data_IF_911821943092
#
_entry.id   IF_911821943092
#
_cell.length_a   1.000
_cell.length_b   1.000
_cell.length_c   1.000
_cell.angle_alpha   90.00
_cell.angle_beta   90.00
_cell.angle_gamma   90.00
#
_symmetry.space_group_name_H-M   'P 1'
#
loop_
_entity.id
_entity.type
_entity.pdbx_description
1 polymer ?
#
# COMPACT_ATOMS: atom_id res chain seq x y z
N UNK A 1 33.26 12.44 1.64
CA UNK A 1 32.95 13.72 1.17
C UNK A 1 32.15 13.59 0.04
N UNK A 2 30.63 14.13 0.85
CA UNK A 2 29.03 14.39 0.33
C UNK A 2 29.43 15.37 -1.25
N UNK A 3 29.07 14.31 -2.41
CA UNK A 3 28.58 14.99 -3.51
C UNK A 3 27.39 15.67 -3.38
N UNK A 4 27.35 17.05 -3.31
CA UNK A 4 26.40 17.55 -3.51
C UNK A 4 26.27 18.02 -5.07
N UNK A 5 25.16 17.50 -5.86
CA UNK A 5 24.75 18.69 -6.83
C UNK A 5 23.46 17.75 -7.25
N UNK A 6 22.52 18.43 -7.64
CA UNK A 6 21.46 18.57 -8.80
C UNK A 6 20.32 17.64 -8.49
N UNK A 7 19.19 18.60 -7.79
CA UNK A 7 18.03 18.15 -7.79
C UNK A 7 17.29 19.52 -8.45
N UNK A 8 16.89 19.62 -9.72
CA UNK A 8 15.86 20.83 -9.79
C UNK A 8 14.98 20.17 -11.16
N UNK A 9 13.89 19.75 -10.96
CA UNK A 9 12.95 18.96 -12.45
C UNK A 9 11.42 19.21 -11.83
N UNK A 10 11.23 19.94 -10.81
CA UNK A 10 10.06 20.30 -10.30
C UNK A 10 9.05 21.75 -10.87
N UNK A 11 8.59 21.72 -11.70
CA UNK A 11 7.59 22.72 -12.32
C UNK A 11 6.73 23.17 -11.71
N UNK A 12 7.18 24.78 -11.46
CA UNK A 12 5.20 25.46 -10.70
C UNK A 12 4.71 26.14 -12.37
N UNK A 13 3.57 25.59 -12.36
CA UNK A 13 2.59 26.11 -13.22
C UNK A 13 1.15 26.36 -12.25
N UNK A 14 0.54 27.68 -12.54
CA UNK A 14 -0.55 28.08 -11.69
C UNK A 14 -1.94 28.46 -12.44
N UNK A 15 -2.58 27.69 -12.33
CA UNK A 15 -4.34 28.51 -13.01
C UNK A 15 -5.66 27.05 -12.63
N UNK A 16 -6.47 27.79 -11.96
CA UNK A 16 -7.74 27.20 -11.53
C UNK A 16 -8.49 27.53 -12.97
N UNK A 17 -9.54 25.99 -13.08
CA UNK A 17 -10.81 26.55 -14.08
C UNK A 17 -11.92 25.30 -13.37
N UNK A 18 -12.78 26.26 -13.47
CA UNK A 18 -14.46 25.82 -12.59
C UNK A 18 -14.91 24.77 -13.37
N UNK A 19 -15.48 23.73 -12.68
CA UNK A 19 -16.63 23.12 -12.72
C UNK A 19 -18.31 23.17 -13.24
N UNK A 20 -18.71 22.95 -13.89
CA UNK A 20 -20.09 22.70 -14.08
C UNK A 20 -20.55 21.88 -14.67
N UNK A 21 -21.60 21.29 -13.59
CA UNK A 21 -22.31 20.12 -13.44
C UNK A 21 -23.88 20.45 -14.69
N UNK A 22 -24.13 19.10 -14.77
CA UNK A 22 -25.68 19.04 -15.44
C UNK A 22 -26.04 17.49 -15.21
N UNK A 23 -27.15 17.62 -14.45
CA UNK A 23 -27.79 16.75 -14.24
C UNK A 23 -28.72 15.95 -15.31
N UNK A 24 -29.49 14.74 -15.43
CA UNK A 24 -30.54 14.23 -15.61
C UNK A 24 -30.62 12.91 -14.93
N UNK A 25 -32.00 12.70 -15.11
CA UNK A 25 -32.54 11.50 -14.29
C UNK A 25 -33.12 10.87 -15.43
N UNK A 26 -33.33 9.19 -14.91
CA UNK A 26 -33.76 8.48 -15.87
C UNK A 26 -34.65 7.20 -14.68
N UNK A 27 -35.92 7.38 -15.58
CA UNK A 27 -36.58 6.14 -14.48
C UNK A 27 -36.32 4.80 -14.65
N UNK A 28 -36.91 4.00 -13.27
CA UNK A 28 -36.47 2.52 -13.55
C UNK A 28 -37.81 2.46 -13.93
N UNK A 29 -37.83 0.82 -15.17
CA UNK A 29 -38.76 -0.14 -14.78
C UNK A 29 -38.32 -1.57 -14.72
N UNK A 30 -38.91 -2.21 -13.67
CA UNK A 30 -38.47 -3.72 -13.65
C UNK A 30 -39.51 -4.68 -14.74
N UNK A 31 -38.45 -5.14 -14.71
CA UNK A 31 -38.80 -6.63 -15.58
C UNK A 31 -38.24 -7.52 -14.94
N UNK A 32 -39.15 -8.41 -13.91
CA UNK A 32 -38.78 -9.88 -13.35
C UNK A 32 -38.19 -10.46 -14.35
N UNK A 33 -37.12 -11.32 -14.55
CA UNK A 33 -36.54 -12.30 -15.27
C UNK A 33 -35.58 -13.56 -14.43
N UNK A 34 -36.32 -14.66 -13.98
CA UNK A 34 -35.63 -15.76 -13.99
C UNK A 34 -33.94 -15.54 -13.80
N UNK A 35 -33.37 -15.81 -12.37
CA UNK A 35 -31.92 -15.89 -12.29
C UNK A 35 -31.97 -17.17 -11.71
N UNK A 36 -31.26 -17.97 -13.00
CA UNK A 36 -30.82 -19.09 -12.14
C UNK A 36 -29.91 -19.99 -12.73
N UNK A 37 -29.59 -19.48 -14.20
CA UNK A 37 -28.51 -19.98 -15.05
C UNK A 37 -27.22 -18.92 -15.74
N UNK A 38 -27.45 -17.55 -15.30
CA UNK A 38 -26.09 -16.77 -15.65
C UNK A 38 -24.80 -16.55 -14.89
N UNK A 39 -25.29 -16.84 -13.65
CA UNK A 39 -23.65 -17.01 -12.54
C UNK A 39 -23.15 -17.49 -13.16
N UNK A 40 -23.27 -18.89 -13.16
CA UNK A 40 -22.42 -20.47 -13.28
C UNK A 40 -21.61 -19.67 -14.79
N UNK A 41 -22.12 -19.39 -15.77
CA UNK A 41 -21.25 -19.05 -16.95
C UNK A 41 -20.32 -17.68 -16.77
N UNK A 42 -20.67 -16.67 -16.29
CA UNK A 42 -19.73 -15.43 -15.41
C UNK A 42 -18.76 -16.03 -14.41
N UNK A 43 -18.95 -16.59 -13.50
CA UNK A 43 -18.03 -17.04 -12.71
C UNK A 43 -16.61 -17.82 -13.21
N UNK A 44 -17.41 -18.97 -14.15
CA UNK A 44 -16.30 -19.39 -14.64
C UNK A 44 -15.49 -18.65 -15.56
N UNK A 45 -16.53 -17.85 -16.36
CA UNK A 45 -15.36 -16.83 -17.52
C UNK A 45 -14.78 -15.66 -16.55
N UNK A 46 -14.91 -15.48 -15.40
CA UNK A 46 -13.76 -14.61 -14.93
C UNK A 46 -12.70 -15.60 -14.33
N UNK A 47 -13.23 -16.54 -13.49
CA UNK A 47 -12.18 -17.28 -13.45
C UNK A 47 -10.78 -17.96 -14.22
N UNK A 48 -11.46 -18.41 -15.28
CA UNK A 48 -10.66 -18.75 -16.84
C UNK A 48 -9.92 -17.68 -17.31
N UNK A 49 -10.56 -16.15 -16.81
CA UNK A 49 -9.45 -14.73 -17.20
C UNK A 49 -8.73 -14.49 -16.32
N UNK A 50 -9.14 -15.07 -14.57
CA UNK A 50 -7.84 -14.47 -13.65
C UNK A 50 -6.64 -16.07 -14.07
N UNK A 51 -6.87 -16.66 -14.29
CA UNK A 51 -5.79 -18.18 -14.51
C UNK A 51 -5.12 -17.91 -15.69
N UNK A 52 -5.73 -17.50 -16.72
CA UNK A 52 -4.81 -16.76 -18.03
C UNK A 52 -3.69 -15.47 -17.75
N UNK A 53 -4.54 -14.60 -16.98
CA UNK A 53 -3.55 -13.33 -16.46
C UNK A 53 -1.93 -13.96 -15.79
N UNK A 54 -2.55 -15.14 -14.66
CA UNK A 54 -1.70 -15.45 -13.22
C UNK A 54 -0.48 -15.46 -14.35
N UNK A 55 -0.53 -16.92 -15.49
CA UNK A 55 -0.14 -17.70 -16.13
C UNK A 55 0.93 -16.73 -17.09
N UNK A 56 0.14 -15.09 -17.77
CA UNK A 56 1.02 -14.04 -18.68
C UNK A 56 1.71 -13.77 -17.55
N UNK A 57 1.61 -13.46 -16.48
CA UNK A 57 2.76 -12.78 -15.48
C UNK A 57 3.30 -13.52 -15.19
N UNK A 58 3.45 -14.54 -14.55
CA UNK A 58 4.25 -16.14 -14.28
C UNK A 58 5.62 -16.22 -15.51
N UNK A 59 5.08 -15.86 -16.67
CA UNK A 59 5.58 -16.43 -18.03
C UNK A 59 6.49 -15.03 -17.98
N UNK A 60 6.16 -14.17 -18.22
CA UNK A 60 6.81 -12.77 -18.50
C UNK A 60 8.02 -12.76 -16.92
N UNK A 61 7.61 -13.25 -15.80
CA UNK A 61 8.87 -13.07 -14.97
C UNK A 61 9.57 -14.57 -15.38
N UNK A 62 9.54 -15.00 -15.22
CA UNK A 62 10.66 -16.39 -15.68
C UNK A 62 11.10 -15.93 -17.01
N UNK A 63 10.78 -15.55 -18.11
CA UNK A 63 11.50 -14.71 -18.93
C UNK A 63 12.37 -13.89 -18.86
N UNK A 64 12.13 -13.20 -18.16
CA UNK A 64 13.19 -11.80 -17.35
C UNK A 64 14.15 -12.20 -16.57
N UNK A 65 13.68 -13.66 -15.36
CA UNK A 65 14.63 -13.71 -14.44
C UNK A 65 15.08 -13.37 -13.51
N UNK A 66 15.62 -13.66 -12.32
CA UNK A 66 15.87 -12.41 -11.38
C UNK A 66 16.86 -11.46 -11.90
N UNK A 67 17.86 -12.07 -13.03
CA UNK A 67 18.56 -10.30 -12.94
C UNK A 67 17.78 -9.49 -14.27
N UNK A 68 16.94 -9.93 -14.96
CA UNK A 68 16.31 -8.97 -15.82
C UNK A 68 15.37 -8.14 -15.43
N UNK A 69 14.53 -8.79 -14.09
CA UNK A 69 13.64 -7.80 -13.13
C UNK A 69 14.43 -7.05 -11.93
N UNK A 70 15.83 -7.26 -11.89
CA UNK A 70 16.67 -6.05 -11.24
C UNK A 70 16.84 -5.32 -12.17
N UNK A 71 17.38 -5.64 -13.24
CA UNK A 71 17.66 -4.27 -14.51
C UNK A 71 16.40 -3.65 -14.42
N UNK A 72 14.98 -4.46 -14.88
CA UNK A 72 14.20 -3.51 -14.90
C UNK A 72 13.64 -2.63 -13.76
N UNK A 73 13.73 -3.40 -12.74
CA UNK A 73 13.67 -2.05 -11.07
C UNK A 73 14.69 -0.52 -11.53
N UNK A 74 15.93 -1.22 -11.96
CA UNK A 74 17.23 -0.20 -11.73
C UNK A 74 16.54 1.08 -12.88
N UNK A 75 16.06 0.26 -14.14
CA UNK A 75 16.11 1.35 -15.29
C UNK A 75 14.54 2.10 -14.61
N UNK A 76 13.72 1.86 -14.20
CA UNK A 76 13.13 2.64 -13.10
C UNK A 76 13.09 3.29 -11.89
N UNK A 77 14.59 2.66 -10.98
CA UNK A 77 14.94 3.62 -9.68
C UNK A 77 14.98 5.62 -9.48
N UNK A 78 15.23 5.97 -10.61
CA UNK A 78 15.55 7.28 -10.86
C UNK A 78 13.56 7.90 -11.16
N UNK A 79 13.08 7.11 -11.60
CA UNK A 79 11.57 7.89 -12.21
C UNK A 79 10.74 8.65 -11.76
N UNK A 80 10.62 9.79 -12.21
CA UNK A 80 9.99 10.89 -11.65
C UNK A 80 8.75 11.03 -12.51
N UNK A 81 8.10 11.35 -11.91
CA UNK A 81 6.46 11.50 -13.02
C UNK A 81 6.22 12.92 -13.73
N UNK A 82 6.24 13.18 -15.11
CA UNK A 82 5.91 14.15 -15.76
C UNK A 82 5.13 15.28 -14.91
N UNK A 83 5.91 16.58 -14.63
CA UNK A 83 4.91 17.45 -14.11
C UNK A 83 4.24 17.41 -12.69
N UNK A 84 5.22 16.52 -12.18
CA UNK A 84 4.78 16.42 -10.65
C UNK A 84 4.88 17.81 -10.09
N UNK A 85 4.37 18.32 -8.72
CA UNK A 85 4.04 19.64 -8.40
C UNK A 85 4.52 19.21 -6.61
N UNK A 86 5.15 19.42 -6.21
CA UNK A 86 5.62 19.57 -4.97
C UNK A 86 5.59 20.37 -3.77
N UNK A 87 4.45 21.49 -4.28
CA UNK A 87 4.65 22.49 -3.30
C UNK A 87 4.40 22.69 -2.04
N UNK A 88 3.16 21.85 -1.75
CA UNK A 88 2.88 21.51 -0.27
C UNK A 88 3.62 20.64 0.68
N UNK A 89 4.21 19.69 0.10
CA UNK A 89 6.10 19.39 0.77
C UNK A 89 6.98 20.50 0.76
N UNK A 90 7.44 21.35 0.06
CA UNK A 90 8.06 21.91 0.43
C UNK A 90 7.99 23.24 1.15
N UNK A 91 6.98 23.69 1.36
CA UNK A 91 6.14 24.68 2.23
C UNK A 91 6.07 23.65 3.95
N UNK A 92 5.96 22.60 4.51
CA UNK A 92 5.89 21.83 5.49
C UNK A 92 7.11 21.70 5.46
N UNK A 93 8.65 21.49 5.86
CA UNK A 93 9.36 20.58 6.18
C UNK A 93 9.78 20.51 7.64
N UNK A 94 9.13 20.53 8.55
CA UNK A 94 9.09 20.37 9.63
C UNK A 94 8.06 19.27 9.93
N UNK A 95 6.87 18.72 9.06
CA UNK A 95 6.18 18.13 9.40
C UNK A 95 6.45 16.64 8.14
N UNK A 96 7.43 16.42 8.06
CA UNK A 96 8.70 15.82 7.08
C UNK A 96 9.52 15.02 7.97
N UNK A 97 9.20 13.91 7.64
CA UNK A 97 10.10 12.72 8.42
C UNK A 97 11.60 12.80 7.35
N UNK A 98 11.72 13.14 6.21
CA UNK A 98 12.77 12.78 5.14
C UNK A 98 12.33 13.61 4.49
N UNK A 99 13.71 14.74 4.19
CA UNK A 99 13.78 16.07 3.25
C UNK A 99 13.79 15.22 1.54
N UNK A 100 13.68 14.21 1.45
CA UNK A 100 14.26 13.70 0.12
C UNK A 100 13.52 12.88 -0.06
N UNK A 101 12.47 12.26 0.24
CA UNK A 101 10.89 11.74 0.42
C UNK A 101 9.75 12.95 -0.07
N UNK A 102 9.55 13.07 -1.40
CA UNK A 102 8.58 14.21 -1.63
C UNK A 102 6.91 13.38 -1.91
N UNK A 103 6.39 14.56 -1.14
CA UNK A 103 4.54 14.39 -1.37
C UNK A 103 4.05 14.56 -2.49
N UNK A 104 4.00 14.43 -3.54
CA UNK A 104 3.09 15.22 -4.61
C UNK A 104 1.62 15.56 -4.50
N UNK A 105 1.34 16.92 -4.98
CA UNK A 105 0.42 17.65 -4.69
C UNK A 105 -1.21 17.05 -4.93
N UNK A 106 -0.88 16.50 -6.20
CA UNK A 106 -2.36 16.37 -6.99
C UNK A 106 -3.09 15.00 -6.34
N UNK A 107 -1.96 13.74 -5.81
CA UNK A 107 -2.84 13.06 -4.91
C UNK A 107 -2.51 13.03 -3.26
N UNK A 108 -1.86 13.96 -3.12
CA UNK A 108 -1.85 14.24 -1.25
C UNK A 108 -3.34 14.32 -0.89
N UNK A 109 -3.34 13.77 0.66
CA UNK A 109 -4.28 13.66 1.70
C UNK A 109 -4.56 15.35 2.50
N UNK A 110 -5.66 15.71 1.91
CA UNK A 110 -6.08 17.41 2.51
C UNK A 110 -6.30 17.26 4.07
N UNK A 111 -5.87 17.93 5.12
CA UNK A 111 -6.18 17.83 6.26
C UNK A 111 -7.22 19.08 6.24
N UNK A 112 -8.57 18.70 7.00
CA UNK A 112 -9.38 20.31 7.66
C UNK A 112 -9.40 20.00 8.99
N UNK A 113 -8.94 21.17 9.72
CA UNK A 113 -9.71 21.35 11.14
C UNK A 113 -9.80 22.45 11.90
N UNK A 114 -11.00 22.50 11.63
CA UNK A 114 -12.02 23.98 11.86
C UNK A 114 -12.03 24.48 11.17
N UNK A 115 -12.10 24.19 9.84
CA UNK A 115 -11.92 24.96 8.62
C UNK A 115 -10.98 25.37 8.07
N UNK A 116 -9.33 25.53 8.59
CA UNK A 116 -8.50 25.46 8.30
C UNK A 116 -7.69 24.32 7.48
N UNK A 117 -7.11 24.16 6.24
CA UNK A 117 -6.33 23.36 6.03
C UNK A 117 -5.00 23.26 6.72
N UNK A 118 -4.72 22.09 6.71
CA UNK A 118 -3.55 21.35 7.58
C UNK A 118 -2.80 20.85 6.63
N UNK A 119 -1.42 20.05 6.29
CA UNK A 119 -0.18 19.64 5.70
C UNK A 119 -0.51 18.01 6.35
N UNK A 120 -0.23 16.35 5.76
CA UNK A 120 0.58 16.05 6.02
C UNK A 120 1.17 15.10 5.10
N UNK A 121 1.82 14.58 5.18
CA UNK A 121 3.32 14.09 4.13
C UNK A 121 2.01 12.59 4.09
N UNK A 122 1.27 12.58 3.22
CA UNK A 122 0.55 11.40 2.81
C UNK A 122 -0.13 11.28 1.27
N UNK A 123 -0.29 10.55 0.59
CA UNK A 123 -0.98 10.30 -1.02
C UNK A 123 -1.74 9.40 -0.78
N UNK A 124 -2.69 9.40 -1.57
CA UNK A 124 -3.83 8.70 -1.75
C UNK A 124 -2.94 7.65 -2.77
N UNK A 125 -3.41 6.16 -2.98
CA UNK A 125 -2.73 5.35 -4.12
C UNK A 125 -4.68 4.44 -4.30
N UNK A 126 -4.22 4.52 -5.72
CA UNK A 126 -5.63 3.37 -6.38
C UNK A 126 -5.34 2.59 -6.75
N UNK A 127 -6.08 1.39 -6.98
CA UNK A 127 -5.55 0.51 -7.60
C UNK A 127 -7.10 -0.07 -8.50
N UNK A 128 -7.44 -1.70 -8.99
CA UNK A 128 -8.52 -1.25 -9.76
C UNK A 128 -10.11 -1.46 -9.04
N UNK A 129 -10.02 -1.68 -7.84
CA UNK A 129 -10.80 -1.72 -6.77
C UNK A 129 -11.18 0.17 -6.47
N UNK A 130 -10.48 0.62 -5.94
CA UNK A 130 -11.12 1.70 -5.42
C UNK A 130 -10.00 3.03 -5.92
N UNK A 131 -9.91 4.44 -6.65
CA UNK A 131 -9.50 5.37 -6.74
C UNK A 131 -8.88 6.12 -5.56
N UNK A 132 -9.17 5.42 -4.59
CA UNK A 132 -8.73 5.70 -2.88
C UNK A 132 -8.64 4.54 -1.94
N UNK A 133 -7.96 3.75 -2.53
CA UNK A 133 -7.70 2.42 -2.01
C UNK A 133 -6.97 2.18 -0.93
N UNK A 134 -5.73 3.00 -0.86
CA UNK A 134 -4.87 3.24 0.10
C UNK A 134 -4.51 4.41 0.91
N UNK A 135 -4.20 5.27 1.68
CA UNK A 135 -3.06 6.19 1.98
C UNK A 135 -1.96 6.00 2.13
N UNK A 136 -1.12 5.97 1.55
CA UNK A 136 0.59 5.80 1.55
C UNK A 136 1.06 7.04 2.78
N UNK A 137 1.31 6.96 3.50
CA UNK A 137 2.09 7.70 4.74
C UNK A 137 3.35 7.60 5.18
N UNK A 138 4.01 8.26 5.63
CA UNK A 138 5.23 8.21 6.65
C UNK A 138 4.73 7.66 7.58
N UNK A 139 5.71 7.15 8.73
CA UNK A 139 5.97 7.00 9.90
C UNK A 139 5.68 8.12 10.83
N UNK A 140 4.59 8.24 11.90
CA UNK A 140 3.87 9.49 12.56
C UNK A 140 5.42 9.95 13.06
N UNK A 141 5.38 11.16 13.32
CA UNK A 141 6.64 12.21 14.06
C UNK A 141 5.76 12.81 15.47
N UNK A 142 6.57 12.88 16.38
CA UNK A 142 5.61 13.55 17.71
C UNK A 142 4.82 14.67 17.08
N UNK A 143 4.95 16.19 16.76
CA UNK A 143 5.07 16.69 15.85
C UNK A 143 3.16 16.43 14.51
N UNK A 144 3.31 15.14 14.66
CA UNK A 144 2.80 14.57 13.25
C UNK A 144 1.35 13.62 13.82
N UNK A 145 1.34 13.55 14.83
CA UNK A 145 0.68 12.42 15.64
C UNK A 145 -0.89 12.77 15.48
N UNK A 146 -0.70 13.78 16.05
CA UNK A 146 -2.50 14.51 16.19
C UNK A 146 -3.18 14.75 14.51
N UNK A 147 -2.05 15.02 13.53
CA UNK A 147 -2.41 15.23 12.22
C UNK A 147 -3.08 13.79 11.50
N UNK A 148 -2.08 13.00 12.13
CA UNK A 148 -2.58 11.30 11.66
C UNK A 148 -3.72 11.22 12.19
N UNK A 149 -4.23 11.18 13.08
CA UNK A 149 -5.64 10.52 13.76
C UNK A 149 -6.43 11.61 13.53
N UNK A 150 -6.33 12.94 13.25
CA UNK A 150 -7.38 13.88 11.96
C UNK A 150 -7.00 13.28 10.65
N UNK A 151 -6.52 12.89 9.96
CA UNK A 151 -6.72 12.04 8.88
C UNK A 151 -7.28 10.38 8.62
N UNK A 152 -7.28 9.68 10.42
CA UNK A 152 -7.76 8.17 10.44
C UNK A 152 -9.26 8.75 10.20
N UNK A 153 -9.50 9.90 11.12
CA UNK A 153 -11.00 10.32 11.56
C UNK A 153 -11.37 11.19 10.02
N UNK A 154 -10.98 11.93 9.45
CA UNK A 154 -11.23 12.60 8.38
C UNK A 154 -11.87 11.72 6.92
N UNK A 155 -10.99 10.65 7.26
CA UNK A 155 -11.16 9.82 5.97
C UNK A 155 -12.15 8.75 6.18
N UNK A 156 -12.67 8.31 7.40
CA UNK A 156 -13.22 7.36 7.82
C UNK A 156 -12.36 5.59 7.59
N UNK A 157 -11.16 6.28 8.35
CA UNK A 157 -10.01 4.98 7.94
C UNK A 157 -11.11 3.73 9.04
N UNK A 158 -10.26 2.47 8.76
CA UNK A 158 -11.03 1.55 9.78
C UNK A 158 -10.28 0.43 10.17
N UNK A 159 -8.93 0.67 8.80
CA UNK A 159 -7.58 -0.04 8.73
C UNK A 159 -5.94 0.54 8.70
N UNK A 160 -5.22 0.17 9.51
CA UNK A 160 -3.89 0.75 9.94
C UNK A 160 -3.13 -0.71 9.13
N UNK A 161 -2.02 -0.67 8.30
CA UNK A 161 -0.97 -1.75 8.32
C UNK A 161 0.18 -0.48 8.61
N UNK A 162 0.95 -0.69 9.66
CA UNK A 162 2.44 -0.48 10.54
C UNK A 162 3.03 -1.45 10.01
N UNK A 163 4.62 -1.01 9.31
CA UNK A 163 5.19 -2.13 8.74
C UNK A 163 6.25 -1.61 9.07
N UNK A 164 7.23 -0.84 10.22
CA UNK A 164 8.20 -0.55 11.09
C UNK A 164 7.96 -0.97 12.30
N UNK A 165 9.21 -0.68 12.94
CA UNK A 165 9.32 -0.75 14.37
C UNK A 165 9.25 0.93 14.42
N UNK A 166 9.29 1.17 15.99
CA UNK A 166 9.15 2.95 16.66
C UNK A 166 10.97 3.17 16.34
N UNK A 167 11.83 2.46 16.66
CA UNK A 167 13.26 2.39 16.42
C UNK A 167 13.83 1.18 15.97
N UNK A 168 14.60 1.05 14.31
CA UNK A 168 15.34 0.10 13.86
C UNK A 168 16.82 0.72 13.74
N UNK A 169 17.58 -0.44 14.13
CA UNK A 169 19.17 -0.16 13.95
C UNK A 169 19.37 1.59 14.75
N UNK A 170 19.19 1.60 15.47
CA UNK A 170 19.38 2.77 16.42
C UNK A 170 18.50 4.47 15.71
N UNK A 171 17.75 4.09 15.18
CA UNK A 171 17.38 5.18 13.86
C UNK A 171 16.00 5.20 14.65
N UNK A 172 15.00 6.52 15.00
CA UNK A 172 13.55 6.79 15.01
C UNK A 172 13.21 6.42 13.41
N UNK A 173 12.23 5.38 13.34
CA UNK A 173 11.41 5.02 12.13
C UNK A 173 10.43 5.95 12.04
N UNK A 174 9.78 5.64 13.70
CA UNK A 174 7.97 6.39 13.65
C UNK A 174 8.12 6.44 15.07
N UNK A 175 7.23 7.59 16.00
CA UNK A 175 6.83 7.67 17.05
C UNK A 175 5.76 6.79 17.19
N UNK A 176 5.54 6.52 18.66
CA UNK A 176 4.49 5.76 19.50
C UNK A 176 3.00 7.13 19.74
N UNK A 177 2.37 5.91 18.41
CA UNK A 177 1.23 6.95 18.10
C UNK A 177 -0.06 6.25 18.97
N UNK A 178 0.27 4.98 19.15
CA UNK A 178 -1.14 4.31 20.05
C UNK A 178 -0.62 3.50 21.14
N UNK A 179 -1.40 3.77 22.49
CA UNK A 179 -1.00 3.25 23.53
C UNK A 179 -0.52 1.91 23.34
N UNK A 180 0.43 1.04 23.93
CA UNK A 180 1.29 -0.21 23.85
C UNK A 180 0.94 -1.23 25.07
N UNK A 181 -0.15 -0.98 25.77
CA UNK A 181 -0.65 -1.80 27.04
C UNK A 181 -1.89 -1.68 26.59
N UNK A 182 -3.02 -2.78 26.39
CA UNK A 182 -4.36 -3.10 26.52
C UNK A 182 -4.96 -3.11 27.70
N UNK A 183 -6.16 -2.16 27.22
CA UNK A 183 -7.10 -1.66 28.49
C UNK A 183 -6.52 0.15 28.82
N UNK A 184 -5.33 0.69 28.06
CA UNK A 184 -4.88 2.30 28.60
C UNK A 184 -5.37 2.65 27.47
N UNK A 185 -5.21 3.94 27.21
CA UNK A 185 -5.33 4.98 26.63
C UNK A 185 -4.63 6.48 26.66
N UNK A 186 -4.20 7.43 25.73
CA UNK A 186 -3.60 8.24 25.49
C UNK A 186 -4.18 8.87 25.01
N UNK A 187 -3.83 10.09 24.85
CA UNK A 187 -4.29 11.78 24.37
C UNK A 187 -3.62 12.33 23.53
N UNK A 188 -4.00 12.36 22.23
CA UNK A 188 -2.97 13.60 21.19
C UNK A 188 -4.07 14.49 20.46
N UNK A 189 -4.08 15.72 21.12
CA UNK A 189 -4.83 17.18 20.70
C UNK A 189 -5.88 16.76 21.36
N UNK A 190 -7.00 17.06 20.03
CA UNK A 190 -8.64 16.70 20.15
C UNK A 190 -8.82 14.86 19.97
N UNK A 191 -7.52 14.27 19.85
CA UNK A 191 -8.10 12.81 20.06
C UNK A 191 -7.89 11.89 21.44
N UNK A 192 -8.48 11.22 21.75
CA UNK A 192 -8.18 9.76 22.76
C UNK A 192 -8.00 8.49 21.92
N UNK A 193 -7.08 7.88 22.15
CA UNK A 193 -6.72 6.70 21.63
C UNK A 193 -6.61 5.24 22.36
N UNK A 194 -7.45 4.54 22.74
CA UNK A 194 -7.58 3.72 23.70
C UNK A 194 -7.43 2.16 22.50
N UNK A 195 -6.19 1.29 23.28
CA UNK A 195 -5.63 0.49 22.95
C UNK A 195 -6.81 -0.20 23.79
N UNK A 196 -8.01 -1.24 23.04
CA UNK A 196 -8.34 -2.48 23.91
C UNK A 196 -7.83 -3.77 23.68
N UNK A 197 -7.58 -4.26 22.70
CA UNK A 197 -6.99 -5.71 22.08
C UNK A 197 -5.31 -5.60 21.39
N UNK A 198 -5.11 -6.48 21.87
CA UNK A 198 -3.67 -6.74 21.04
C UNK A 198 -3.17 -8.44 21.13
N UNK A 199 -3.88 -9.15 20.18
CA UNK A 199 -3.26 -10.58 19.46
C UNK A 199 -2.40 -10.90 18.07
N UNK A 200 -1.71 -11.88 18.03
CA UNK A 200 -1.13 -12.34 17.13
C UNK A 200 -2.17 -12.60 15.90
N UNK A 201 -2.15 -12.01 14.60
CA UNK A 201 -2.88 -12.39 13.65
C UNK A 201 -3.36 -13.60 13.23
N UNK A 202 -2.79 -14.48 13.01
CA UNK A 202 -2.62 -15.28 12.36
C UNK A 202 -1.54 -16.59 13.29
N UNK A 203 -1.52 -17.96 13.09
CA UNK A 203 -0.73 -18.76 13.20
C UNK A 203 0.69 -18.68 12.34
N UNK A 204 -0.43 -18.56 10.78
CA UNK A 204 1.22 -18.42 9.61
C UNK A 204 1.42 -16.83 9.47
N UNK A 205 1.32 -16.28 10.36
CA UNK A 205 1.51 -14.58 10.83
C UNK A 205 1.74 -14.06 11.68
N UNK A 206 2.50 -15.06 12.92
CA UNK A 206 3.07 -14.99 14.15
C UNK A 206 3.69 -13.31 14.56
N UNK A 207 4.33 -12.74 13.59
CA UNK A 207 5.28 -11.42 14.23
C UNK A 207 4.06 -10.27 13.61
N UNK A 208 3.10 -10.54 13.13
CA UNK A 208 1.93 -9.43 12.79
C UNK A 208 0.80 -9.32 14.00
N UNK A 209 0.99 -8.55 15.19
CA UNK A 209 0.15 -8.23 16.24
C UNK A 209 -1.37 -7.06 15.15
N UNK A 210 -2.34 -7.77 15.38
CA UNK A 210 -4.02 -7.29 15.24
C UNK A 210 -4.08 -6.16 16.70
N UNK A 211 -3.96 -5.11 16.17
CA UNK A 211 -4.64 -4.18 17.59
C UNK A 211 -6.08 -3.99 17.05
N UNK A 212 -7.25 -3.81 18.36
CA UNK A 212 -8.07 -3.06 18.36
C UNK A 212 -8.26 -1.88 19.16
N UNK A 213 -8.48 -0.78 18.46
CA UNK A 213 -8.34 0.60 18.92
C UNK A 213 -9.68 1.04 18.86
N UNK A 214 -9.91 1.86 19.75
CA UNK A 214 -11.17 2.76 19.94
C UNK A 214 -10.85 4.04 19.77
N UNK A 215 -11.02 5.08 18.32
CA UNK A 215 -10.42 6.07 18.24
C UNK A 215 -11.77 7.37 18.72
N UNK A 216 -11.84 8.50 19.95
CA UNK A 216 -12.52 8.93 20.18
C UNK A 216 -12.20 10.58 20.32
N UNK A 217 -13.32 11.42 19.50
CA UNK A 217 -12.30 12.89 18.98
C UNK A 217 -13.12 13.83 20.22
N UNK A 218 -12.47 15.41 20.85
CA UNK A 218 -13.20 16.05 21.84
C UNK A 218 -14.23 16.51 20.69
N UNK A 219 -15.51 16.99 21.58
CA UNK A 219 -16.99 17.78 20.89
C UNK A 219 -17.13 16.80 20.24
N UNK A 220 -17.16 15.50 19.44
CA UNK A 220 -17.91 14.62 18.66
C UNK A 220 -18.72 13.87 19.36
N UNK A 221 -19.85 13.27 19.15
CA UNK A 221 -20.62 12.58 20.01
C UNK A 221 -20.01 10.92 19.07
N UNK A 222 -20.15 10.03 19.87
CA UNK A 222 -19.33 8.70 18.77
C UNK A 222 -17.97 8.10 19.31
N UNK A 223 -17.55 7.18 18.93
CA UNK A 223 -16.24 6.46 18.46
C UNK A 223 -16.58 5.78 17.61
N UNK A 224 -15.03 5.27 16.54
CA UNK A 224 -14.37 5.00 15.62
C UNK A 224 -13.58 3.38 16.07
N UNK A 225 -13.78 2.49 15.32
CA UNK A 225 -12.85 1.33 15.69
C UNK A 225 -11.95 1.21 14.66
N UNK A 226 -10.77 1.36 15.19
CA UNK A 226 -9.87 0.82 14.11
C UNK A 226 -9.23 -0.54 14.45
N UNK A 227 -9.18 -1.37 13.76
CA UNK A 227 -8.21 -2.71 13.29
C UNK A 227 -6.83 -2.24 12.86
N UNK A 228 -5.68 -1.98 13.43
CA UNK A 228 -4.12 -1.99 13.61
C UNK A 228 -3.63 -3.48 13.39
N UNK A 229 -2.55 -3.40 12.66
CA UNK A 229 -1.85 -4.51 12.03
C UNK A 229 -0.58 -3.88 11.64
N UNK A 230 0.11 -4.40 12.66
CA UNK A 230 1.62 -4.18 13.26
C UNK A 230 2.76 -5.45 12.65
N UNK A 231 3.50 -5.15 11.78
CA UNK A 231 4.46 -6.23 11.33
C UNK A 231 5.50 -5.91 11.60
N UNK A 232 6.18 -7.11 12.64
CA UNK A 232 6.81 -6.19 13.82
C UNK A 232 8.56 -6.95 12.95
N UNK A 233 8.38 -7.99 12.27
CA UNK A 233 10.02 -8.32 11.76
C UNK A 233 10.11 -7.88 10.17
N UNK A 234 9.79 -7.23 9.88
CA UNK A 234 10.18 -6.41 8.60
C UNK A 234 11.74 -5.89 8.52
N UNK A 235 12.40 -6.60 7.92
CA UNK A 235 13.76 -5.90 7.95
C UNK A 235 14.07 -4.57 7.47
N UNK A 236 15.23 -4.09 7.94
CA UNK A 236 15.77 -2.25 7.61
C UNK A 236 16.03 -2.15 6.34
N UNK A 237 16.92 -3.37 5.87
CA UNK A 237 17.72 -3.76 4.40
C UNK A 237 17.10 -4.51 4.17
N UNK A 238 16.40 -4.66 2.49
CA UNK A 238 15.93 -6.16 2.15
C UNK A 238 14.91 -6.33 2.33
N UNK A 239 13.97 -7.82 2.17
CA UNK A 239 12.19 -7.95 2.31
C UNK A 239 12.62 -9.47 3.52
N UNK A 240 11.26 -9.23 3.86
CA UNK A 240 11.23 -10.65 5.19
C UNK A 240 11.32 -12.01 4.20
N UNK A 241 11.25 -13.05 4.67
CA UNK A 241 11.74 -14.37 4.56
C UNK A 241 10.12 -14.63 3.51
N UNK A 242 10.14 -15.60 2.64
CA UNK A 242 8.92 -15.60 2.06
C UNK A 242 8.19 -16.48 2.69
N UNK A 243 6.73 -15.87 3.04
CA UNK A 243 6.29 -16.92 3.75
C UNK A 243 4.48 -16.15 3.74
N UNK A 244 3.51 -16.63 4.21
CA UNK A 244 2.55 -16.40 3.74
C UNK A 244 1.72 -15.32 4.73
N UNK A 245 2.17 -14.29 5.30
CA UNK A 245 2.23 -13.01 6.48
C UNK A 245 1.49 -12.17 5.25
N UNK A 246 1.66 -11.95 4.12
CA UNK A 246 1.32 -10.29 3.61
C UNK A 246 0.32 -10.84 3.14
N UNK A 247 -0.26 -11.83 3.05
CA UNK A 247 -1.66 -12.79 2.14
C UNK A 247 -2.59 -12.36 3.55
N UNK A 248 -2.22 -12.87 4.31
CA UNK A 248 -2.93 -12.72 5.79
C UNK A 248 -3.25 -11.06 6.07
N UNK A 249 -2.35 -10.86 6.75
CA UNK A 249 -2.35 -8.84 6.42
C UNK A 249 -3.75 -8.64 5.58
N UNK A 250 -3.69 -8.46 3.99
CA UNK A 250 -4.39 -8.23 3.21
C UNK A 250 -5.62 -8.92 3.32
N UNK A 251 -5.79 -10.09 3.20
CA UNK A 251 -6.94 -10.62 3.67
C UNK A 251 -8.00 -10.26 4.74
N UNK A 252 -7.25 -9.57 5.90
CA UNK A 252 -7.54 -9.20 7.09
C UNK A 252 -8.53 -7.47 6.37
N UNK A 253 -7.67 -7.24 5.87
CA UNK A 253 -8.23 -5.55 5.39
C UNK A 253 -8.99 -5.68 4.26
N UNK A 254 -8.68 -6.06 2.96
CA UNK A 254 -9.51 -5.94 2.04
C UNK A 254 -10.66 -5.97 1.75
N UNK A 255 -11.92 -6.45 2.44
CA UNK A 255 -13.19 -6.21 2.68
C UNK A 255 -14.02 -4.74 2.78
N UNK A 256 -13.24 -4.16 3.22
CA UNK A 256 -13.46 -2.40 3.46
C UNK A 256 -13.55 -1.94 2.34
N UNK A 257 -14.69 -0.74 2.31
CA UNK A 257 -14.62 0.17 1.16
C UNK A 257 -13.87 1.48 1.24
N UNK A 258 -13.60 1.75 3.20
CA UNK A 258 -12.88 2.67 3.35
C UNK A 258 -11.35 2.93 2.44
N UNK A 259 -10.38 3.43 3.10
CA UNK A 259 -9.04 3.65 2.59
C UNK A 259 -8.60 2.70 3.71
N UNK A 260 -7.59 2.22 3.09
CA UNK A 260 -6.50 1.35 4.31
C UNK A 260 -5.19 2.06 3.89
N UNK A 261 -5.16 2.71 5.49
CA UNK A 261 -3.58 3.19 5.69
C UNK A 261 -2.64 2.58 5.59
N UNK A 262 -1.41 2.86 4.99
CA UNK A 262 -0.17 1.81 5.11
C UNK A 262 0.90 3.12 5.18
N UNK A 263 1.47 2.62 6.53
CA UNK A 263 2.99 3.58 6.73
C UNK A 263 3.77 2.36 7.14
N UNK A 264 5.13 3.05 6.64
CA UNK A 264 6.62 2.21 7.38
C UNK A 264 7.50 3.60 7.95
N UNK A 265 8.40 4.09 7.25
CA UNK A 265 9.16 4.97 8.12
C UNK A 265 8.72 6.25 7.16
N UNK A 266 9.58 6.10 5.67
CA UNK A 266 9.42 6.64 4.72
C UNK A 266 7.89 6.89 4.35
N UNK A 267 7.25 5.61 4.26
CA UNK A 267 6.21 5.31 3.26
C UNK A 267 6.03 5.49 1.71
N UNK A 268 7.33 4.62 1.63
CA UNK A 268 7.15 4.45 0.09
C UNK A 268 8.13 3.21 -0.08
N UNK A 269 8.59 2.42 0.62
CA UNK A 269 9.75 1.12 0.62
C UNK A 269 8.57 0.08 0.76
N UNK A 270 8.86 -0.84 2.17
CA UNK A 270 8.01 -2.00 2.46
C UNK A 270 6.30 -1.00 2.81
N UNK A 271 5.88 -0.06 2.50
CA UNK A 271 4.68 0.21 2.40
C UNK A 271 4.18 0.18 0.54
N UNK A 272 5.23 0.54 -0.55
CA UNK A 272 5.39 0.29 -1.84
C UNK A 272 4.84 -1.02 -1.86
N UNK A 273 6.03 -1.99 -1.28
CA UNK A 273 5.44 -3.78 -1.35
C UNK A 273 4.45 -3.70 -0.88
N UNK A 274 3.70 -3.84 0.26
CA UNK A 274 2.34 -4.26 0.52
C UNK A 274 1.24 -3.95 -0.60
N UNK A 275 1.24 -2.73 -1.24
CA UNK A 275 0.28 -1.93 -1.95
C UNK A 275 0.36 -2.70 -3.38
N UNK A 276 1.80 -2.56 -3.62
CA UNK A 276 2.27 -3.33 -5.08
C UNK A 276 1.54 -4.96 -4.96
N UNK A 277 1.80 -5.13 -4.09
CA UNK A 277 1.62 -6.94 -3.72
C UNK A 277 -0.05 -7.03 -4.12
N UNK A 278 -1.16 -6.47 -3.32
CA UNK A 278 -2.56 -5.76 -3.33
C UNK A 278 -2.78 -5.49 -4.81
N UNK A 279 -2.03 -4.21 -5.23
CA UNK A 279 -2.43 -3.99 -6.65
C UNK A 279 -2.66 -5.28 -7.77
N UNK A 280 -1.46 -5.92 -7.68
CA UNK A 280 -1.17 -7.22 -8.77
C UNK A 280 -2.60 -8.17 -8.46
N UNK A 281 -2.92 -8.60 -6.98
CA UNK A 281 -4.26 -9.22 -6.54
C UNK A 281 -5.23 -8.95 -7.04
N UNK A 282 -5.23 -7.37 -7.07
CA UNK A 282 -6.77 -6.87 -7.70
C UNK A 282 -6.90 -7.14 -8.90
N UNK A 283 -5.67 -6.50 -9.53
CA UNK A 283 -5.98 -7.45 -11.03
C UNK A 283 -6.51 -8.15 -11.70
N UNK A 284 -5.30 -9.42 -10.44
CA UNK A 284 -6.11 -10.83 -11.26
C UNK A 284 -7.55 -10.89 -10.93
N UNK A 285 -8.01 -10.39 -9.74
CA UNK A 285 -9.55 -10.59 -9.26
C UNK A 285 -10.19 -9.97 -10.58
N UNK A 286 -10.10 -8.43 -11.06
CA UNK A 286 -10.36 -7.53 -12.10
C UNK A 286 -10.58 -8.13 -13.31
N UNK A 287 -9.45 -9.08 -13.57
CA UNK A 287 -9.51 -9.54 -15.19
C UNK A 287 -8.65 -8.72 -16.21
N UNK A 288 -7.80 -7.73 -15.38
CA UNK A 288 -7.07 -6.40 -15.87
C UNK A 288 -5.47 -6.72 -16.08
N UNK A 289 -5.19 -6.79 -16.96
CA UNK A 289 -3.60 -7.22 -17.71
C UNK A 289 -2.58 -6.37 -16.51
N UNK A 290 -1.94 -7.42 -15.81
CA UNK A 290 -1.23 -7.12 -14.11
C UNK A 290 0.46 -7.70 -14.72
N UNK A 291 0.75 -7.91 -16.43
CA UNK A 291 2.05 -8.93 -16.55
C UNK A 291 3.08 -7.72 -16.64
N UNK A 292 2.93 -6.64 -16.93
CA UNK A 292 4.34 -5.15 -17.18
C UNK A 292 4.62 -5.06 -15.68
N UNK A 293 4.83 -5.57 -14.83
CA UNK A 293 4.77 -5.04 -13.19
C UNK A 293 5.92 -3.18 -12.86
N UNK A 294 6.77 -3.73 -14.52
CA UNK A 294 7.30 -1.83 -14.42
C UNK A 294 6.47 -0.31 -15.02
N UNK A 295 5.23 -0.88 -15.36
CA UNK A 295 4.17 -0.39 -15.50
C UNK A 295 3.48 -0.07 -14.32
N UNK A 296 3.20 -0.94 -13.18
CA UNK A 296 2.51 -1.34 -12.36
C UNK A 296 3.54 -0.18 -11.21
N UNK A 297 4.82 -0.35 -11.19
CA UNK A 297 5.69 0.59 -10.15
C UNK A 297 5.23 1.91 -11.17
N UNK A 298 5.40 2.23 -12.06
CA UNK A 298 5.19 3.78 -12.84
C UNK A 298 4.10 4.27 -11.71
N UNK A 299 3.22 3.70 -12.00
CA UNK A 299 1.58 4.10 -11.67
C UNK A 299 1.08 4.36 -10.38
N UNK A 300 2.13 3.41 -9.63
CA UNK A 300 2.19 3.86 -8.16
C UNK A 300 3.37 4.86 -8.00
N UNK A 301 4.27 4.83 -8.48
CA UNK A 301 5.25 5.93 -8.51
C UNK A 301 4.49 7.91 -8.89
N UNK A 302 3.80 7.48 -10.20
CA UNK A 302 2.91 8.67 -10.27
C UNK A 302 1.99 8.94 -8.95
N UNK A 303 1.78 8.13 -8.11
CA UNK A 303 0.39 8.51 -7.15
C UNK A 303 1.50 8.87 -5.35
N UNK A 304 2.12 7.94 -5.30
CA UNK A 304 3.17 8.52 -4.53
C UNK A 304 4.96 7.66 -4.93
N UNK A 305 5.49 9.04 -4.80
CA UNK A 305 6.83 9.12 -5.31
C UNK A 305 8.07 8.33 -4.72
N UNK A 306 8.96 7.82 -5.68
CA UNK A 306 9.52 6.80 -5.14
C UNK A 306 9.17 5.33 -4.85
N UNK A 307 8.27 5.20 -4.51
CA UNK A 307 7.26 3.89 -4.13
C UNK A 307 8.24 2.51 -4.56
N UNK A 308 8.63 1.42 -3.74
CA UNK A 308 9.48 -0.12 -3.85
C UNK A 308 11.10 0.96 -4.12
N UNK A 309 11.42 1.05 -2.77
CA UNK A 309 12.92 1.55 -2.95
C UNK A 309 14.17 0.72 -3.19
N UNK A 310 14.30 -0.42 -2.96
CA UNK A 310 15.12 -1.37 -4.20
C UNK A 310 14.44 -2.70 -4.20
N UNK A 311 15.62 -3.17 -4.99
CA UNK A 311 15.49 -4.15 -5.84
C UNK A 311 15.06 -5.35 -4.81
N UNK A 312 15.67 -5.69 -3.56
CA UNK A 312 14.69 -6.67 -2.95
C UNK A 312 13.65 -6.78 -2.27
N UNK A 313 13.14 -5.44 -2.36
CA UNK A 313 11.29 -5.54 -2.22
C UNK A 313 10.94 -5.45 -3.26
N UNK A 314 11.38 -5.33 -4.85
CA UNK A 314 10.96 -5.28 -5.81
C UNK A 314 10.58 -6.57 -6.17
N UNK A 315 11.54 -7.87 -6.21
CA UNK A 315 11.95 -9.29 -6.77
C UNK A 315 10.83 -9.47 -5.18
N UNK A 316 10.98 -9.47 -4.07
CA UNK A 316 10.07 -9.88 -3.32
C UNK A 316 8.59 -9.99 -3.63
N UNK A 317 8.06 -9.19 -4.20
CA UNK A 317 6.48 -8.84 -4.68
C UNK A 317 6.79 -10.46 -5.48
N UNK A 318 7.64 -10.09 -6.39
CA UNK A 318 7.44 -11.63 -7.38
C UNK A 318 7.24 -12.74 -7.04
N UNK A 319 8.73 -13.15 -5.77
CA UNK A 319 8.79 -14.41 -5.01
C UNK A 319 7.27 -14.27 -4.56
N UNK A 320 6.75 -13.62 -3.88
CA UNK A 320 6.12 -14.18 -2.56
C UNK A 320 4.93 -14.21 -3.42
N UNK A 321 4.51 -13.32 -4.29
CA UNK A 321 3.49 -14.15 -5.15
C UNK A 321 3.25 -15.06 -5.89
N UNK A 322 4.19 -15.54 -6.66
CA UNK A 322 4.73 -17.09 -7.05
C UNK A 322 4.55 -17.88 -5.96
N UNK A 323 4.73 -18.24 -4.35
CA UNK A 323 4.61 -18.57 -3.32
C UNK A 323 3.28 -18.71 -3.19
N UNK A 324 2.57 -17.32 -3.12
CA UNK A 324 0.65 -17.61 -3.17
C UNK A 324 0.28 -18.65 -4.13
N UNK A 325 0.66 -18.14 -5.52
CA UNK A 325 -0.02 -19.05 -6.75
C UNK A 325 0.35 -20.67 -6.68
N UNK A 326 1.97 -20.99 -6.07
CA UNK A 326 2.41 -22.42 -6.65
C UNK A 326 2.18 -23.19 -5.31
N UNK A 327 2.39 -22.41 -4.01
CA UNK A 327 2.39 -23.53 -2.83
C UNK A 327 1.21 -23.05 -2.00
N UNK A 328 0.48 -22.60 -2.43
CA UNK A 328 -0.68 -22.07 -1.53
C UNK A 328 -2.12 -21.90 -2.58
N UNK A 329 -2.15 -22.21 -4.00
CA UNK A 329 -2.75 -22.09 -4.79
C UNK A 329 -2.74 -23.26 -5.58
N UNK A 330 -4.04 -23.23 -6.64
CA UNK A 330 -3.84 -24.86 -7.67
C UNK A 330 -3.06 -25.66 -7.39
N UNK A 331 -3.30 -26.95 -7.37
CA UNK A 331 -1.90 -27.55 -7.74
C UNK A 331 -1.66 -27.41 -9.26
N UNK A 332 0.10 -27.08 -9.67
CA UNK A 332 0.24 -26.32 -11.14
C UNK A 332 0.68 -28.13 -11.32
N UNK A 333 0.41 -28.79 -12.69
CA UNK A 333 1.16 -29.93 -12.77
C UNK A 333 1.99 -29.81 -13.92
N UNK A 334 1.84 -28.90 -14.63
CA UNK A 334 2.55 -28.67 -15.70
C UNK A 334 3.90 -28.46 -15.64
N UNK A 335 5.31 -29.52 -15.83
CA UNK A 335 6.21 -29.49 -15.43
C UNK A 335 7.24 -28.39 -15.62
N UNK A 336 6.94 -28.08 -17.17
CA UNK A 336 8.27 -26.58 -17.30
C UNK A 336 7.54 -25.37 -16.49
N UNK A 337 6.59 -25.28 -16.38
CA UNK A 337 6.05 -24.27 -15.07
C UNK A 337 6.74 -24.90 -14.00
N UNK A 338 6.97 -25.75 -13.72
CA UNK A 338 7.70 -26.14 -12.35
C UNK A 338 9.14 -25.77 -12.13
N UNK A 339 9.69 -26.11 -13.25
CA UNK A 339 10.90 -25.93 -13.64
C UNK A 339 11.21 -24.39 -13.76
N UNK A 340 10.75 -24.09 -14.09
CA UNK A 340 10.83 -22.96 -14.30
C UNK A 340 10.91 -21.56 -12.67
N UNK A 341 9.76 -22.50 -12.32
CA UNK A 341 9.37 -21.41 -10.73
C UNK A 341 10.71 -21.87 -9.81
N UNK A 342 11.06 -23.58 -10.20
CA UNK A 342 12.26 -23.72 -9.21
C UNK A 342 13.87 -23.09 -9.32
N UNK A 343 13.88 -22.66 -10.69
CA UNK A 343 14.79 -21.49 -10.96
C UNK A 343 15.04 -20.25 -10.58
N UNK A 344 13.49 -19.74 -11.09
CA UNK A 344 13.13 -18.57 -10.41
C UNK A 344 13.70 -18.60 -8.83
N UNK A 345 13.26 -19.34 -7.96
CA UNK A 345 13.06 -19.69 -6.26
C UNK A 345 15.38 -19.68 -6.53
N UNK A 346 15.65 -20.93 -6.98
CA UNK A 346 17.17 -20.51 -6.88
C UNK A 346 18.00 -19.44 -7.05
N UNK A 347 17.70 -18.58 -8.22
CA UNK A 347 18.33 -17.59 -8.56
C UNK A 347 17.59 -16.43 -7.49
N UNK A 348 16.50 -16.46 -7.27
CA UNK A 348 16.27 -15.08 -5.69
C UNK A 348 17.09 -15.70 -4.69
N UNK A 349 17.05 -16.88 -4.01
CA UNK A 349 18.05 -17.61 -2.67
C UNK A 349 19.63 -16.87 -3.20
N UNK A 350 19.81 -17.23 -4.14
CA UNK A 350 21.16 -17.01 -4.67
C UNK A 350 21.48 -15.57 -3.87
N UNK A 351 20.13 -14.96 -5.22
CA UNK A 351 20.53 -13.03 -4.69
C UNK A 351 20.69 -12.60 -3.55
N UNK A 352 19.66 -13.38 -2.37
CA UNK A 352 19.38 -12.87 -0.92
C UNK A 352 20.18 -13.03 -0.77
N UNK A 353 20.98 -14.22 -0.66
CA UNK A 353 22.16 -14.20 0.46
C UNK A 353 23.57 -14.25 -0.03
N UNK A 354 23.71 -13.18 -0.75
CA UNK A 354 25.26 -12.45 -1.28
C UNK A 354 25.03 -11.17 -0.97
#
# INVERSE_FOLDING_TARGET
>A
MPDESQHSNYVEDDKTQKVVKKSSNVVVKKEDKTESTSNGNKAKKEEVNARTLIQAWCNRAFQKKVSGLREEFLSLRRYVPKGITIKAFLSNPTLCRYKDVPTSDANRVILYNKGVEQFIHANYTSTPFSKKRFICTQGPMDCTIAHFWLMIWQEEVENIIMLCNIIEKGQKKCSQYYPINPGTSENYDDFTVKLVESKILSKDAETVKKNYIILSKKGETGTRTIYHYHWQDWPDRGAPPINATPFFILSAVRGTKKPIVVHCSAGIGRTGTIVAIEYVLERFSCGQSCEAMDQILKDMRDQRAYSIQNEHQYLYIHRVLMYYIFERGAKVTNEDVLRNYKTFCDDYNAMVNN
#
